data_IF_942534533051
#
_entry.id   IF_942534533051
#
_cell.length_a   1.000
_cell.length_b   1.000
_cell.length_c   1.000
_cell.angle_alpha   90.00
_cell.angle_beta   90.00
_cell.angle_gamma   90.00
#
_symmetry.space_group_name_H-M   'P 1'
#
loop_
_entity.id
_entity.type
_entity.pdbx_description
1 polymer ?
#
# COMPACT_ATOMS: atom_id res chain seq x y z
N UNK A 1 13.46 22.04 -8.24
CA UNK A 1 13.64 20.53 -9.03
C UNK A 1 13.33 20.52 -9.93
N UNK A 2 14.31 19.71 -11.24
CA UNK A 2 14.11 19.87 -12.58
C UNK A 2 13.19 18.72 -13.22
N UNK A 3 12.69 19.29 -13.87
CA UNK A 3 11.97 18.13 -13.94
C UNK A 3 12.52 16.80 -15.12
N UNK A 4 12.22 15.52 -14.42
CA UNK A 4 12.68 14.10 -14.95
C UNK A 4 11.77 13.90 -16.22
N UNK A 5 11.98 13.68 -17.57
CA UNK A 5 11.45 12.89 -18.26
C UNK A 5 11.62 11.52 -17.96
N UNK A 6 10.20 10.62 -17.56
CA UNK A 6 10.20 9.00 -17.43
C UNK A 6 8.92 8.64 -18.37
N UNK A 7 9.91 7.18 -18.93
CA UNK A 7 8.93 6.55 -20.02
C UNK A 7 8.73 5.18 -19.22
N UNK A 8 6.91 5.76 -19.68
CA UNK A 8 6.56 4.35 -19.25
C UNK A 8 6.77 3.05 -20.48
N UNK A 9 7.25 2.21 -19.52
CA UNK A 9 7.71 0.98 -20.94
C UNK A 9 7.41 -0.26 -19.82
N UNK A 10 7.33 -1.41 -20.22
CA UNK A 10 7.48 -2.75 -19.24
C UNK A 10 6.40 -3.28 -18.63
N UNK A 11 5.66 -2.27 -18.38
CA UNK A 11 5.45 -2.12 -16.41
C UNK A 11 6.18 -1.47 -15.20
N UNK A 12 7.18 -0.72 -15.85
CA UNK A 12 7.59 0.58 -14.88
C UNK A 12 8.20 1.63 -15.95
N UNK A 13 8.25 2.52 -15.01
CA UNK A 13 8.98 3.89 -15.05
C UNK A 13 10.67 3.39 -15.20
N UNK A 14 11.07 4.54 -16.15
CA UNK A 14 12.35 4.43 -16.72
C UNK A 14 12.74 5.94 -16.85
N UNK A 15 13.88 6.12 -16.64
CA UNK A 15 14.51 7.54 -17.20
C UNK A 15 15.45 7.23 -18.50
N UNK A 16 15.35 8.16 -19.29
CA UNK A 16 16.09 8.41 -20.60
C UNK A 16 17.69 7.49 -20.99
N UNK A 17 18.31 7.21 -19.49
CA UNK A 17 19.71 5.95 -19.39
C UNK A 17 19.14 4.64 -19.18
N UNK A 18 18.11 4.37 -19.27
CA UNK A 18 17.50 3.20 -18.64
C UNK A 18 16.89 2.60 -17.21
N UNK A 19 17.89 3.89 -16.05
CA UNK A 19 17.66 3.59 -14.96
C UNK A 19 16.18 3.69 -14.30
N UNK A 20 15.51 2.84 -13.40
CA UNK A 20 13.91 2.80 -12.75
C UNK A 20 13.66 3.92 -12.03
N UNK A 21 12.43 4.78 -12.48
CA UNK A 21 12.09 5.92 -11.81
C UNK A 21 10.96 5.42 -11.03
N UNK A 22 11.02 5.11 -9.90
CA UNK A 22 10.03 4.34 -8.70
C UNK A 22 9.28 3.13 -9.35
N UNK A 23 8.00 2.60 -9.48
CA UNK A 23 7.66 2.08 -9.35
C UNK A 23 5.52 2.23 -9.94
N UNK A 24 5.35 1.39 -10.88
CA UNK A 24 3.94 1.06 -10.97
C UNK A 24 3.05 0.23 -9.81
N UNK A 25 3.35 -0.13 -8.69
CA UNK A 25 3.07 -0.78 -7.84
C UNK A 25 2.20 -0.04 -6.89
N UNK A 26 0.67 -1.20 -6.85
CA UNK A 26 -0.06 -0.03 -5.53
C UNK A 26 -0.25 -0.95 -4.66
N UNK A 27 -0.56 -0.61 -3.35
CA UNK A 27 -0.67 -1.43 -2.35
C UNK A 27 -1.11 -2.31 -2.31
N UNK A 28 -2.31 -2.60 -2.88
CA UNK A 28 -3.19 -3.87 -3.11
C UNK A 28 -2.61 -5.00 -3.75
N UNK A 29 -1.72 -4.44 -4.84
CA UNK A 29 -0.57 -5.36 -5.62
C UNK A 29 0.49 -5.98 -4.70
N UNK A 30 1.05 -5.00 -4.04
CA UNK A 30 1.99 -5.08 -3.16
C UNK A 30 1.70 -6.60 -2.16
N UNK A 31 0.38 -6.20 -1.31
CA UNK A 31 -0.12 -7.03 -0.51
C UNK A 31 -0.40 -8.51 -1.41
N UNK A 32 -0.65 -8.32 -2.43
CA UNK A 32 -1.00 -9.82 -3.12
C UNK A 32 0.28 -10.66 -3.37
N UNK A 33 1.07 -9.34 -3.87
CA UNK A 33 2.55 -9.92 -4.20
C UNK A 33 3.25 -11.06 -2.99
N UNK A 34 3.44 -9.90 -1.89
CA UNK A 34 4.23 -10.31 -0.57
C UNK A 34 3.49 -11.90 -0.12
N UNK A 35 1.80 -12.13 -0.52
CA UNK A 35 1.44 -13.51 -0.40
C UNK A 35 1.68 -14.57 -1.47
N UNK A 36 1.53 -14.29 -2.58
CA UNK A 36 1.76 -15.34 -3.42
C UNK A 36 3.06 -15.39 -4.02
N UNK A 37 3.69 -14.81 -4.03
CA UNK A 37 5.33 -14.53 -4.65
C UNK A 37 6.49 -14.73 -3.42
N UNK A 38 5.60 -13.54 -1.95
CA UNK A 38 7.19 -14.18 -1.09
C UNK A 38 6.69 -15.01 -0.09
N UNK A 39 5.14 -15.67 0.04
CA UNK A 39 4.82 -16.73 0.77
C UNK A 39 4.59 -16.32 2.31
N UNK A 40 4.86 -15.04 2.39
CA UNK A 40 3.98 -14.42 3.87
C UNK A 40 2.74 -14.68 3.95
N UNK A 41 2.54 -14.71 5.52
CA UNK A 41 0.67 -15.22 5.42
C UNK A 41 0.17 -13.95 5.42
N UNK A 42 -1.37 -14.09 5.74
CA UNK A 42 -2.02 -12.81 5.35
C UNK A 42 -2.04 -11.83 6.03
N UNK A 43 -2.52 -12.26 7.36
CA UNK A 43 -1.69 -11.74 8.74
C UNK A 43 -0.65 -10.42 8.65
N UNK A 44 0.75 -10.98 8.86
CA UNK A 44 2.08 -10.67 8.02
C UNK A 44 2.17 -9.63 7.37
N UNK A 45 1.51 -9.90 5.92
CA UNK A 45 1.48 -9.22 5.16
C UNK A 45 0.77 -7.48 5.56
N UNK A 46 -0.51 -7.83 5.99
CA UNK A 46 -1.30 -6.92 6.68
C UNK A 46 -0.57 -6.34 7.31
N UNK A 47 0.22 -6.81 8.44
CA UNK A 47 0.70 -5.93 9.55
C UNK A 47 1.80 -5.02 8.43
N UNK A 48 2.66 -5.67 7.18
CA UNK A 48 3.42 -5.29 7.22
C UNK A 48 3.06 -4.23 6.13
N UNK A 49 2.19 -3.71 5.96
CA UNK A 49 1.24 -2.74 5.03
C UNK A 49 0.78 -2.06 5.80
N UNK A 50 0.10 -1.82 6.86
CA UNK A 50 -0.24 -1.31 8.22
C UNK A 50 0.36 -0.69 9.31
N UNK A 51 0.39 -1.76 9.98
CA UNK A 51 0.96 -1.51 11.43
C UNK A 51 2.43 -1.19 11.54
N UNK A 52 3.61 -1.98 11.19
CA UNK A 52 4.66 -1.31 10.62
C UNK A 52 5.38 0.07 10.12
N UNK A 53 4.67 0.09 9.18
CA UNK A 53 4.62 1.70 8.78
C UNK A 53 4.16 2.54 9.54
N UNK A 54 3.16 2.53 10.58
CA UNK A 54 2.75 3.02 11.22
C UNK A 54 3.71 3.75 12.83
N UNK A 55 4.08 2.50 13.13
CA UNK A 55 5.01 2.06 14.32
C UNK A 55 6.54 2.77 13.90
N UNK A 56 6.91 2.54 12.57
CA UNK A 56 8.50 3.24 11.85
C UNK A 56 8.21 4.81 12.27
N UNK A 57 7.10 5.32 11.70
CA UNK A 57 6.53 6.78 11.46
C UNK A 57 6.13 7.41 13.32
N UNK A 58 6.22 6.68 14.21
CA UNK A 58 5.42 6.76 15.58
C UNK A 58 3.83 7.50 15.68
N UNK A 59 3.22 6.99 14.66
CA UNK A 59 1.84 7.36 14.49
C UNK A 59 0.93 6.16 14.95
N UNK A 60 1.43 4.79 15.63
CA UNK A 60 0.86 3.98 15.54
C UNK A 60 0.09 3.86 17.09
N UNK A 61 -0.09 5.24 17.58
CA UNK A 61 -0.99 5.47 18.60
C UNK A 61 -2.19 5.68 18.20
N UNK A 62 -2.66 6.34 17.17
CA UNK A 62 -4.18 6.28 16.66
C UNK A 62 -4.02 5.52 14.84
N UNK A 63 -2.94 5.20 13.99
CA UNK A 63 -2.96 4.74 13.12
C UNK A 63 -2.50 2.83 12.87
N UNK A 64 -2.86 2.65 11.40
CA UNK A 64 -2.00 1.54 11.52
C UNK A 64 -2.68 -0.06 12.04
N UNK A 65 -3.61 -0.22 12.83
CA UNK A 65 -4.42 -0.80 13.71
C UNK A 65 -6.35 -0.51 13.50
N UNK A 66 -7.06 -1.64 13.36
CA UNK A 66 -8.64 -1.36 13.82
C UNK A 66 -9.07 -1.71 15.60
N UNK A 67 -8.84 0.01 16.12
CA UNK A 67 -8.89 -0.07 17.54
C UNK A 67 -9.86 0.80 17.83
N UNK A 68 -10.62 0.68 18.79
CA UNK A 68 -10.97 2.17 19.18
C UNK A 68 -10.46 3.35 19.43
N UNK A 69 -10.75 4.35 19.25
CA UNK A 69 -9.93 5.38 19.35
C UNK A 69 -8.95 6.01 18.13
N UNK A 70 -8.66 4.88 17.70
CA UNK A 70 -8.34 5.21 16.54
C UNK A 70 -8.64 5.57 15.22
N UNK A 71 -8.07 7.08 14.32
CA UNK A 71 -8.78 7.13 13.07
C UNK A 71 -9.51 5.93 12.17
N UNK A 72 -10.54 6.41 11.86
CA UNK A 72 -11.29 4.89 10.69
C UNK A 72 -10.60 5.32 9.09
N UNK A 73 -9.15 4.79 9.44
CA UNK A 73 -8.60 4.61 7.66
C UNK A 73 -8.93 3.08 8.10
N UNK A 74 -9.67 2.76 6.94
CA UNK A 74 -9.74 1.18 6.73
C UNK A 74 -10.17 1.07 5.26
N UNK A 75 -9.71 -0.33 4.42
CA UNK A 75 -9.70 -0.97 3.20
C UNK A 75 -10.48 -2.27 3.42
N UNK A 76 -11.61 -2.33 2.93
CA UNK A 76 -12.15 -3.88 3.01
C UNK A 76 -12.18 -4.28 1.56
N UNK A 77 -11.55 -5.76 1.50
CA UNK A 77 -10.87 -6.23 0.27
C UNK A 77 -11.53 -7.65 0.57
N UNK A 78 -12.25 -8.20 -0.52
CA UNK A 78 -12.78 -9.60 -0.63
C UNK A 78 -11.60 -10.52 -0.58
N UNK A 79 -12.57 -11.80 -0.98
CA UNK A 79 -11.33 -12.82 -0.39
C UNK A 79 -10.70 -12.96 -2.28
N UNK A 80 -10.20 -12.23 -3.17
CA UNK A 80 -9.55 -12.10 -4.02
C UNK A 80 -8.51 -10.90 -3.65
N UNK A 81 -8.68 -10.36 -2.62
CA UNK A 81 -8.05 -9.03 -2.73
C UNK A 81 -8.06 -7.76 -3.28
N UNK A 82 -9.21 -8.18 -3.58
CA UNK A 82 -10.38 -6.92 -4.51
C UNK A 82 -10.76 -5.51 -3.95
N UNK A 83 -10.34 -4.32 -4.31
CA UNK A 83 -10.93 -3.36 -2.72
C UNK A 83 -12.43 -3.18 -3.06
N UNK A 84 -12.95 -3.62 -2.15
CA UNK A 84 -14.63 -3.12 -2.19
C UNK A 84 -15.08 -1.69 -1.74
N UNK A 85 -14.26 -1.50 -0.72
CA UNK A 85 -14.58 0.31 0.11
C UNK A 85 -13.08 0.87 0.59
N UNK A 86 -13.27 1.76 0.64
CA UNK A 86 -11.98 2.81 1.40
C UNK A 86 -12.35 3.53 2.12
N UNK A 87 -11.87 3.69 3.38
CA UNK A 87 -12.35 4.90 3.88
C UNK A 87 -11.31 5.33 4.88
N UNK A 88 -11.59 6.70 4.59
CA UNK A 88 -10.19 7.61 5.57
C UNK A 88 -11.33 8.64 6.70
N UNK A 89 -10.35 8.65 7.83
CA UNK A 89 -11.38 9.65 8.74
C UNK A 89 -12.79 9.66 8.49
N UNK A 90 -13.42 7.73 8.36
CA UNK A 90 -14.59 7.92 8.83
C UNK A 90 -15.45 8.05 7.51
N UNK A 91 -14.77 8.73 6.83
CA UNK A 91 -15.47 9.03 5.48
C UNK A 91 -15.02 8.01 4.15
N UNK A 92 -16.27 7.20 3.59
CA UNK A 92 -15.63 6.22 2.49
C UNK A 92 -15.84 6.99 0.57
N UNK A 93 -14.73 6.33 0.17
CA UNK A 93 -14.41 7.18 -1.20
C UNK A 93 -14.62 6.62 -1.85
N UNK A 94 -14.81 4.74 -2.10
CA UNK A 94 -15.05 3.54 -3.36
C UNK A 94 -16.02 2.81 -1.88
#
# INVERSE_FOLDING_TARGET
MGELEVEDRDGAYYLNDGTLAGSKLTMVDALSNAIKLGGVALQAAVKMATLTPAQAMDIDSFKGSLTPGHDADLVVLDDRLEIQQVWSLGRRHV
#
